data_IF_718139389762
#
_entry.id   IF_718139389762
#
_cell.length_a   1.000
_cell.length_b   1.000
_cell.length_c   1.000
_cell.angle_alpha   90.00
_cell.angle_beta   90.00
_cell.angle_gamma   90.00
#
_symmetry.space_group_name_H-M   'P 1'
#
loop_
_entity.id
_entity.type
_entity.pdbx_description
1 polymer ?
#
# COMPACT_ATOMS: atom_id res chain seq x y z
N UNK A 1 -1.23 -3.67 -14.55
CA UNK A 1 -2.25 -2.57 -14.12
C UNK A 1 -2.75 -1.98 -15.64
N UNK A 2 -4.05 -1.62 -15.37
CA UNK A 2 -5.21 -1.00 -16.05
C UNK A 2 -6.13 -0.62 -15.82
N UNK A 3 -6.56 0.63 -16.82
CA UNK A 3 -7.89 1.61 -16.20
C UNK A 3 -7.50 2.92 -15.58
N UNK A 4 -5.95 3.27 -15.60
CA UNK A 4 -5.47 4.29 -14.97
C UNK A 4 -5.50 5.81 -15.66
N UNK A 5 -5.61 6.45 -15.28
CA UNK A 5 -5.19 7.48 -16.30
C UNK A 5 -4.22 7.44 -17.47
N UNK A 6 -4.28 7.94 -18.34
CA UNK A 6 -3.48 7.87 -19.25
C UNK A 6 -2.54 9.19 -19.11
N UNK A 7 -0.85 8.70 -18.90
CA UNK A 7 0.10 10.16 -18.92
C UNK A 7 0.10 10.05 -17.65
N UNK A 8 -0.50 9.63 -16.66
CA UNK A 8 -0.16 9.92 -14.93
C UNK A 8 1.54 9.22 -14.79
N UNK A 9 2.33 9.39 -14.03
CA UNK A 9 3.41 9.06 -14.31
C UNK A 9 3.94 8.73 -12.47
N UNK A 10 3.92 7.73 -12.27
CA UNK A 10 4.55 7.04 -11.29
C UNK A 10 6.23 7.49 -11.11
N UNK A 11 6.24 7.47 -9.64
CA UNK A 11 7.45 8.43 -9.14
C UNK A 11 7.99 7.16 -8.32
N UNK A 12 9.86 7.01 -8.51
CA UNK A 12 10.30 5.60 -7.70
C UNK A 12 10.24 5.91 -6.48
N UNK A 13 9.56 4.77 -5.76
CA UNK A 13 9.38 5.09 -4.00
C UNK A 13 7.84 5.50 -3.54
N UNK A 14 7.10 5.58 -4.50
CA UNK A 14 5.80 6.33 -4.62
C UNK A 14 5.24 5.02 -4.10
N UNK A 15 4.36 4.85 -2.82
CA UNK A 15 3.22 3.92 -2.72
C UNK A 15 2.24 3.97 -3.67
N UNK A 16 1.99 2.83 -3.18
CA UNK A 16 0.21 2.47 -4.03
C UNK A 16 -0.20 1.20 -3.01
N UNK A 17 -1.74 1.07 -3.42
CA UNK A 17 -1.92 0.21 -2.68
C UNK A 17 -3.72 -0.67 -4.33
N UNK A 18 -3.49 -1.63 -3.45
CA UNK A 18 -4.46 -2.64 -4.43
C UNK A 18 -4.85 -3.53 -3.63
N UNK A 19 -6.64 -3.86 -3.74
CA UNK A 19 -6.77 -5.34 -3.50
C UNK A 19 -6.67 -6.61 -3.85
N UNK A 20 -6.25 -7.65 -3.02
CA UNK A 20 -5.85 -8.94 -3.14
C UNK A 20 -6.70 -9.54 -2.58
N UNK A 21 -7.26 -10.53 -3.13
CA UNK A 21 -8.68 -11.57 -2.39
C UNK A 21 -9.22 -11.31 -1.34
N UNK A 22 -9.81 -9.72 -1.79
CA UNK A 22 -10.26 -9.07 -0.96
C UNK A 22 -9.56 -8.14 0.20
N UNK A 23 -8.15 -8.00 0.68
CA UNK A 23 -7.39 -7.29 2.18
C UNK A 23 -6.69 -6.20 0.65
N UNK A 24 -6.38 -5.27 1.61
CA UNK A 24 -5.50 -4.42 0.72
C UNK A 24 -4.28 -4.55 1.45
N UNK A 25 -3.14 -4.61 0.25
CA UNK A 25 -1.53 -4.27 0.49
C UNK A 25 -0.87 -3.49 0.19
N UNK A 26 0.01 -2.71 0.54
CA UNK A 26 0.40 -1.73 0.18
C UNK A 26 2.25 -1.62 -0.37
N UNK A 27 1.93 -1.51 -1.62
CA UNK A 27 3.74 -1.42 -2.57
C UNK A 27 4.45 -0.15 -2.68
N UNK A 28 5.46 -0.14 -3.20
CA UNK A 28 6.03 0.58 -3.30
C UNK A 28 6.79 0.73 -4.99
N UNK A 29 6.73 1.38 -5.87
CA UNK A 29 7.07 1.27 -7.30
C UNK A 29 8.62 1.59 -7.26
N UNK A 30 9.14 0.47 -8.11
CA UNK A 30 10.97 0.63 -7.88
C UNK A 30 11.01 1.33 -8.30
N UNK A 31 10.47 1.62 -9.81
CA UNK A 31 11.27 2.70 -10.95
C UNK A 31 10.23 3.76 -11.76
N UNK A 32 10.17 4.54 -11.99
CA UNK A 32 9.51 5.78 -12.70
C UNK A 32 8.56 5.04 -13.87
N UNK A 33 7.95 4.98 -14.03
CA UNK A 33 7.08 4.46 -14.86
C UNK A 33 6.03 5.21 -15.50
N UNK A 34 5.51 4.91 -16.59
CA UNK A 34 4.66 6.70 -17.10
C UNK A 34 3.62 5.39 -17.55
N UNK A 35 2.00 5.98 -17.50
CA UNK A 35 0.96 5.36 -17.90
C UNK A 35 0.51 5.19 -19.54
N UNK A 36 0.53 4.64 -20.35
CA UNK A 36 0.53 4.40 -21.56
C UNK A 36 -0.96 5.04 -22.36
N UNK A 37 -0.67 5.27 -23.33
CA UNK A 37 -1.72 6.32 -23.66
C UNK A 37 -3.39 5.33 -23.84
N UNK A 38 -3.13 3.99 -23.63
CA UNK A 38 -4.67 2.92 -23.49
C UNK A 38 -4.93 2.98 -22.23
N UNK A 39 -4.08 3.83 -20.92
CA UNK A 39 -4.47 3.29 -19.43
C UNK A 39 -3.72 2.27 -19.03
N UNK A 40 -3.17 1.60 -19.78
CA UNK A 40 -2.30 0.77 -18.80
C UNK A 40 -0.54 1.28 -18.57
N UNK A 41 -0.19 -0.12 -17.80
CA UNK A 41 1.45 0.30 -17.08
C UNK A 41 1.76 -0.94 -16.70
N UNK A 42 2.67 -1.43 -17.21
CA UNK A 42 3.92 -2.63 -16.70
C UNK A 42 4.24 -1.70 -15.31
N UNK A 43 3.71 -2.00 -14.37
CA UNK A 43 4.30 -1.58 -12.52
C UNK A 43 5.02 -1.82 -11.77
N UNK A 44 7.20 -1.60 -11.89
CA UNK A 44 7.77 -2.85 -11.04
C UNK A 44 7.32 -2.16 -9.36
N UNK A 45 7.59 -3.29 -8.94
CA UNK A 45 7.53 -3.13 -7.34
C UNK A 45 8.26 -3.64 -6.87
N UNK A 46 8.93 -2.64 -5.79
CA UNK A 46 9.74 -2.82 -5.24
C UNK A 46 10.07 -4.43 -4.18
N UNK A 47 8.82 -4.87 -3.66
CA UNK A 47 8.44 -6.40 -3.48
C UNK A 47 8.07 -6.90 -4.79
N UNK A 48 7.73 -7.72 -4.92
CA UNK A 48 6.89 -8.63 -5.78
C UNK A 48 6.11 -8.82 -5.03
N UNK A 49 4.60 -8.71 -5.62
CA UNK A 49 3.37 -9.03 -5.26
C UNK A 49 3.62 -10.27 -4.82
N UNK A 50 2.55 -10.63 -3.35
CA UNK A 50 2.54 -12.33 -3.12
C UNK A 50 1.30 -12.89 -4.17
N UNK A 51 0.27 -12.20 -4.49
CA UNK A 51 -0.28 -12.72 -5.34
C UNK A 51 -0.69 -11.93 -6.67
N UNK A 52 -1.27 -12.10 -8.06
CA UNK A 52 -1.78 -11.26 -8.86
C UNK A 52 -2.96 -10.79 -8.22
N UNK A 53 -3.00 -8.81 -8.44
CA UNK A 53 -4.17 -8.79 -8.72
C UNK A 53 -5.49 -9.10 -9.31
N UNK A 54 -6.50 -9.15 -9.52
CA UNK A 54 -7.72 -9.40 -10.28
C UNK A 54 -7.70 -8.26 -11.15
N UNK A 55 -8.19 -8.73 -12.69
CA UNK A 55 -8.31 -8.04 -13.81
C UNK A 55 -8.95 -6.88 -13.37
N UNK A 56 -8.37 -5.58 -13.88
CA UNK A 56 -9.14 -4.04 -13.57
C UNK A 56 -9.26 -3.59 -11.78
N UNK A 57 -8.12 -4.65 -10.96
CA UNK A 57 -8.40 -4.26 -9.36
C UNK A 57 -8.19 -2.56 -9.83
N UNK A 58 -8.90 -1.44 -8.70
CA UNK A 58 -8.48 -0.38 -8.56
C UNK A 58 -7.37 -0.21 -7.71
N UNK A 59 -6.43 0.87 -8.06
CA UNK A 59 -5.07 0.89 -7.87
C UNK A 59 -5.23 2.39 -6.57
N UNK A 60 -5.15 2.08 -5.85
CA UNK A 60 -4.99 3.56 -4.90
C UNK A 60 -3.23 4.23 -4.76
N UNK A 61 -3.99 5.24 -5.43
CA UNK A 61 -2.29 5.78 -5.57
C UNK A 61 -2.14 7.21 -4.80
N UNK A 62 -3.54 8.35 -4.29
CA UNK A 62 -3.45 9.22 -3.51
C UNK A 62 -3.34 8.68 -2.14
N UNK A 63 -4.53 8.05 -1.83
CA UNK A 63 -4.40 7.34 -0.54
C UNK A 63 -4.46 5.98 -0.29
N UNK A 64 -3.14 5.57 -0.63
CA UNK A 64 -2.86 4.10 -0.32
C UNK A 64 -3.09 3.94 0.80
N UNK A 65 -3.48 2.45 1.18
CA UNK A 65 -4.22 1.57 2.42
C UNK A 65 -3.52 0.17 2.42
N UNK A 66 -2.77 -0.02 3.76
CA UNK A 66 -2.59 -1.58 4.15
C UNK A 66 -3.35 -2.04 5.35
N UNK A 67 -3.68 -3.34 5.13
CA UNK A 67 -4.28 -3.96 5.81
C UNK A 67 -3.34 -4.96 6.39
N UNK A 68 -3.85 -5.55 7.93
CA UNK A 68 -2.58 -6.54 8.71
C UNK A 68 -3.30 -6.64 10.08
N UNK A 69 -2.39 -7.05 10.85
CA UNK A 69 -2.86 -7.93 11.86
C UNK A 69 -1.92 -6.97 12.65
N UNK A 70 -2.74 -6.06 13.59
CA UNK A 70 -1.85 -5.33 14.90
C UNK A 70 -1.67 -5.60 16.35
N UNK A 71 -0.54 -5.55 16.28
CA UNK A 71 0.49 -6.63 17.76
C UNK A 71 0.55 -4.96 18.72
N UNK A 72 -0.38 -4.84 19.86
CA UNK A 72 -0.19 -3.79 20.07
C UNK A 72 1.09 -3.53 21.54
N UNK A 73 1.83 -2.53 21.40
CA UNK A 73 2.84 -2.29 22.87
C UNK A 73 2.44 -2.42 23.57
N UNK A 74 1.54 -3.27 24.50
CA UNK A 74 1.51 -3.32 25.85
C UNK A 74 1.42 -2.30 26.90
N UNK A 75 3.32 -1.78 26.55
CA UNK A 75 3.52 -0.78 27.51
C UNK A 75 3.28 0.95 26.97
N UNK A 76 2.57 0.40 25.84
CA UNK A 76 2.17 1.97 25.18
C UNK A 76 0.60 2.12 25.84
N UNK A 77 -0.01 1.46 26.54
CA UNK A 77 -1.39 1.17 27.12
C UNK A 77 -1.23 2.38 28.29
N UNK A 78 0.06 2.80 28.84
CA UNK A 78 -0.08 3.18 30.26
C UNK A 78 -0.37 4.55 29.99
N UNK A 79 -0.47 5.49 31.29
CA UNK A 79 -0.35 6.59 31.29
C UNK A 79 0.74 7.33 31.61
N UNK A 80 1.26 8.21 30.83
CA UNK A 80 2.52 9.27 31.08
C UNK A 80 2.41 10.18 32.48
N UNK A 81 3.41 10.82 32.60
CA UNK A 81 3.01 11.71 33.62
C UNK A 81 2.43 13.20 33.11
N UNK A 82 2.67 13.34 31.91
CA UNK A 82 1.84 14.45 31.32
C UNK A 82 0.29 13.77 31.25
N UNK A 83 -0.12 12.67 31.70
CA UNK A 83 -1.23 12.46 31.11
C UNK A 83 -1.86 12.15 29.84
N UNK A 84 -1.16 11.90 29.09
CA UNK A 84 -1.22 11.04 27.79
C UNK A 84 -0.85 9.81 27.54
N UNK A 85 -1.57 8.97 26.36
CA UNK A 85 -1.54 7.94 26.73
C UNK A 85 -1.14 8.17 24.64
N UNK A 86 0.24 7.11 24.67
CA UNK A 86 0.78 7.12 23.17
C UNK A 86 0.74 6.02 22.78
N UNK A 87 -0.78 5.13 21.90
CA UNK A 87 -0.81 3.97 21.63
C UNK A 87 0.35 3.59 20.46
N UNK A 88 1.09 2.30 20.82
CA UNK A 88 1.89 1.98 19.60
C UNK A 88 1.89 0.31 19.33
N UNK A 89 1.69 0.23 18.23
CA UNK A 89 1.85 -1.30 17.43
C UNK A 89 2.18 -1.07 16.61
N UNK A 90 2.82 -2.57 16.18
CA UNK A 90 3.15 -3.01 14.76
C UNK A 90 1.83 -3.66 13.98
N UNK A 91 1.82 -3.33 12.85
CA UNK A 91 1.33 -3.98 11.86
C UNK A 91 2.08 -4.86 10.74
N UNK A 92 1.48 -6.47 11.05
CA UNK A 92 1.89 -7.11 10.07
C UNK A 92 1.18 -7.92 8.93
N UNK A 93 1.57 -7.91 7.98
CA UNK A 93 0.44 -8.47 6.79
C UNK A 93 0.61 -10.48 7.00
N UNK A 94 -0.41 -10.63 6.97
CA UNK A 94 -0.14 -12.30 7.47
C UNK A 94 -0.95 -12.93 5.84
N UNK A 95 -0.41 -13.67 5.29
CA UNK A 95 -1.40 -14.76 4.34
C UNK A 95 -2.42 -15.52 4.77
#
# INVERSE_FOLDING_TARGET
>A
MKGLTPAYAFRKGQWISFPVLGQLFAYKVRTATVVESDGTVALPLLTLSRLPPANNAVVDVAEPKAEGFATVDTSSLQVSVDRLVRLRFTLEERE
#
